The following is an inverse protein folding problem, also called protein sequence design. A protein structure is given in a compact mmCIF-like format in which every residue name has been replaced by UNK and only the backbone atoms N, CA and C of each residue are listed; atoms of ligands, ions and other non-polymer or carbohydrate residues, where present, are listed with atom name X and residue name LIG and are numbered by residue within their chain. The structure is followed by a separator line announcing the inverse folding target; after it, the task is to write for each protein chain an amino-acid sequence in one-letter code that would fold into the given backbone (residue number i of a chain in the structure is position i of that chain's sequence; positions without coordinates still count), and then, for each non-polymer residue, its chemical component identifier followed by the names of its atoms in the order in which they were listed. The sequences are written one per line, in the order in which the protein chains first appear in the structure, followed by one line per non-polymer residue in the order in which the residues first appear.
data_IF_547998635056
#
_entry.id   IF_547998635056
#
_cell.length_a   1.000
_cell.length_b   1.000
_cell.length_c   1.000
_cell.angle_alpha   90.00
_cell.angle_beta   90.00
_cell.angle_gamma   90.00
#
_symmetry.space_group_name_H-M   'P 1'
#
loop_
_entity.id
_entity.type
_entity.pdbx_description
1 polymer ?
#
# COMPACT_ATOMS: atom_id res chain seq x y z
N UNK A 1 4.40 6.13 -13.81
CA UNK A 1 3.70 6.74 -12.33
C UNK A 1 4.27 7.97 -11.97
N UNK A 2 4.02 8.60 -11.42
CA UNK A 2 5.06 9.85 -10.19
C UNK A 2 5.13 9.52 -8.72
N UNK A 3 7.03 9.19 -9.08
CA UNK A 3 6.77 8.96 -7.17
C UNK A 3 7.00 10.10 -6.30
N UNK A 4 7.25 11.16 -6.91
CA UNK A 4 6.67 12.27 -5.80
C UNK A 4 5.59 12.66 -5.57
N UNK A 5 4.64 11.87 -5.14
CA UNK A 5 3.19 12.25 -4.68
C UNK A 5 2.84 11.73 -3.53
N UNK A 6 2.22 12.75 -2.64
CA UNK A 6 1.17 12.37 -1.58
C UNK A 6 0.03 12.57 -1.08
N UNK A 7 -1.02 11.98 -0.89
CA UNK A 7 -2.71 11.81 -0.90
C UNK A 7 -2.76 12.01 0.60
N UNK A 8 -3.55 13.33 0.87
CA UNK A 8 -4.45 13.41 2.46
C UNK A 8 -5.58 12.39 2.58
N UNK A 9 -5.90 11.47 3.62
CA UNK A 9 -7.16 10.99 4.06
C UNK A 9 -7.62 11.84 4.88
N UNK A 10 -8.86 11.41 4.63
CA UNK A 10 -9.94 12.05 5.90
C UNK A 10 -9.68 12.24 7.24
N UNK A 11 -8.72 11.18 7.76
CA UNK A 11 -8.51 10.62 8.84
C UNK A 11 -7.42 11.35 9.28
N UNK A 12 -6.84 12.09 8.63
CA UNK A 12 -5.05 12.54 8.73
C UNK A 12 -4.28 11.61 8.22
N UNK A 13 -4.26 10.98 8.02
CA UNK A 13 -3.19 10.02 7.41
C UNK A 13 -3.22 10.45 5.94
N UNK A 14 -1.93 9.98 5.37
CA UNK A 14 -1.46 10.37 3.92
C UNK A 14 -1.02 9.03 3.22
N UNK A 15 -0.63 8.99 1.84
CA UNK A 15 -0.48 8.01 1.35
C UNK A 15 0.42 8.58 -0.01
N UNK A 16 1.52 8.32 0.38
CA UNK A 16 3.04 8.51 -0.07
C UNK A 16 3.87 7.30 -1.21
N UNK A 17 3.99 8.47 -2.08
CA UNK A 17 5.52 8.45 -3.44
C UNK A 17 4.31 7.09 -4.10
N UNK A 18 5.09 6.40 -4.77
CA UNK A 18 4.91 5.63 -5.90
C UNK A 18 4.05 4.13 -5.40
N UNK A 19 3.75 3.64 -4.76
CA UNK A 19 2.73 2.56 -4.14
C UNK A 19 1.88 3.28 -3.18
N UNK A 20 1.68 4.24 -2.83
CA UNK A 20 0.87 4.73 -2.35
C UNK A 20 1.41 4.29 -0.41
N UNK A 21 2.41 4.24 0.00
CA UNK A 21 2.37 3.65 1.15
C UNK A 21 1.78 4.36 2.65
N UNK A 22 0.78 4.16 3.06
CA UNK A 22 -0.11 5.10 4.13
C UNK A 22 1.13 5.12 5.68
N UNK A 23 0.77 6.61 6.07
CA UNK A 23 1.81 7.35 6.80
C UNK A 23 1.36 6.33 8.55
N UNK A 24 0.64 5.65 8.50
CA UNK A 24 0.03 4.57 9.65
C UNK A 24 1.33 3.71 9.77
N UNK A 25 1.55 3.62 8.78
CA UNK A 25 3.20 2.73 8.70
C UNK A 25 4.72 3.19 9.51
N UNK A 26 4.54 4.55 9.13
CA UNK A 26 5.87 5.13 9.60
C UNK A 26 6.08 4.83 11.18
N UNK A 27 5.61 4.68 12.33
CA UNK A 27 6.20 4.12 13.36
C UNK A 27 7.11 2.80 13.67
N UNK A 28 6.48 2.13 12.19
CA UNK A 28 6.99 0.38 12.22
C UNK A 28 8.11 0.78 11.70
N UNK A 29 7.75 1.72 10.58
CA UNK A 29 9.18 1.49 9.93
C UNK A 29 10.12 2.61 9.98
N UNK A 30 10.48 3.50 10.59
CA UNK A 30 11.26 4.46 11.90
C UNK A 30 12.38 3.34 12.11
N UNK A 31 11.77 2.42 12.77
CA UNK A 31 12.79 1.49 13.83
C UNK A 31 13.71 0.53 12.86
N UNK A 32 13.08 0.60 11.18
CA UNK A 32 14.49 0.37 9.83
C UNK A 32 14.93 1.39 9.66
N UNK A 33 15.45 2.28 10.10
CA UNK A 33 15.23 3.67 9.43
C UNK A 33 14.99 4.78 7.97
N UNK A 34 13.52 4.34 7.91
CA UNK A 34 12.73 4.37 6.55
C UNK A 34 12.18 5.99 7.24
N UNK A 35 12.46 6.71 7.47
CA UNK A 35 11.30 7.87 7.48
C UNK A 35 10.47 8.49 6.44
N UNK A 36 9.56 9.22 6.57
CA UNK A 36 8.71 9.89 5.82
C UNK A 36 9.09 10.01 4.21
N UNK A 37 10.38 11.15 4.69
CA UNK A 37 11.21 11.55 3.20
C UNK A 37 11.66 10.61 2.50
N UNK A 38 12.28 9.20 3.05
CA UNK A 38 12.29 7.82 2.32
C UNK A 38 12.01 7.28 1.72
N UNK A 39 10.16 7.63 1.65
CA UNK A 39 9.45 6.89 1.09
C UNK A 39 8.79 8.06 -0.44
N UNK A 40 9.49 8.60 -0.70
CA UNK A 40 9.42 9.60 -2.06
C UNK A 40 10.72 9.00 -2.97
N UNK A 41 11.60 8.22 -2.25
CA UNK A 41 12.80 7.67 -3.34
C UNK A 41 11.65 6.32 -3.41
N UNK A 42 11.52 6.72 -5.27
CA UNK A 42 10.71 5.14 -5.79
C UNK A 42 11.15 3.80 -5.76
N UNK A 43 12.46 3.66 -5.55
CA UNK A 43 13.17 2.16 -4.83
C UNK A 43 13.08 2.11 -3.44
N UNK A 44 13.17 2.66 -2.80
CA UNK A 44 13.10 2.37 -0.96
C UNK A 44 11.09 2.73 -1.19
N UNK A 45 10.30 3.09 -1.95
CA UNK A 45 8.82 3.11 -1.78
C UNK A 45 8.43 1.76 -2.10
N UNK A 46 8.80 1.17 -3.36
CA UNK A 46 8.69 -0.25 -4.10
C UNK A 46 8.73 -0.84 -3.24
N UNK A 47 9.79 -1.21 -2.68
CA UNK A 47 10.33 -2.13 -1.61
C UNK A 47 9.25 -2.40 -0.92
N UNK A 48 9.45 -1.31 0.11
CA UNK A 48 8.03 -1.04 0.98
C UNK A 48 6.67 -1.81 1.08
N UNK A 49 6.38 -0.83 -0.21
CA UNK A 49 5.26 -1.39 -0.47
C UNK A 49 5.29 -2.66 -0.69
N UNK A 50 6.12 -3.49 -1.70
CA UNK A 50 6.07 -4.93 -1.67
C UNK A 50 6.13 -5.39 -0.39
N UNK A 51 7.04 -5.38 0.32
CA UNK A 51 7.61 -5.85 2.08
C UNK A 51 5.68 -5.94 3.03
N UNK A 52 5.38 -4.71 2.44
CA UNK A 52 4.10 -4.55 3.26
C UNK A 52 2.86 -5.76 2.12
N UNK A 53 3.03 -5.79 0.82
CA UNK A 53 2.24 -6.46 0.79
C UNK A 53 2.66 -7.98 0.94
N UNK A 54 3.24 -8.40 0.75
CA UNK A 54 4.40 -9.67 0.96
C UNK A 54 3.91 -10.47 2.42
N UNK A 55 3.89 -9.62 3.47
CA UNK A 55 3.43 -9.41 4.53
C UNK A 55 2.00 -9.53 4.90
N UNK A 56 1.10 -9.38 4.23
CA UNK A 56 -0.25 -9.42 4.10
C UNK A 56 -0.86 -10.79 3.32
N UNK A 57 0.10 -11.58 2.22
CA UNK A 57 0.44 -12.82 1.21
C UNK A 57 0.53 -13.34 2.58
N UNK A 58 1.73 -13.37 3.00
CA UNK A 58 1.99 -14.09 4.57
C UNK A 58 0.97 -14.44 5.27
N UNK A 59 -0.05 -13.78 5.75
CA UNK A 59 -0.99 -13.98 6.69
C UNK A 59 -2.27 -14.33 6.22
N UNK A 60 -2.45 -14.08 4.95
CA UNK A 60 -3.76 -14.21 4.25
C UNK A 60 -4.16 -15.59 3.08
N UNK A 61 -2.85 -16.08 2.38
CA UNK A 61 -2.39 -16.38 1.50
C UNK A 61 -2.56 -15.57 0.12
N UNK A 62 -1.85 -16.42 -1.28
CA UNK A 62 -1.99 -15.21 -2.36
C UNK A 62 -3.13 -15.37 -2.73
N UNK A 63 -3.90 -14.29 -2.08
CA UNK A 63 -5.82 -14.02 -2.42
C UNK A 63 -6.09 -12.55 -2.87
N UNK A 64 -7.16 -13.06 -3.34
CA UNK A 64 -7.79 -10.96 -3.16
C UNK A 64 -7.87 -10.31 -1.83
N UNK A 65 -7.90 -11.10 -0.87
CA UNK A 65 -7.97 -10.87 0.59
C UNK A 65 -6.49 -10.37 1.15
N UNK A 66 -5.36 -10.67 0.43
CA UNK A 66 -4.28 -9.89 0.69
C UNK A 66 -4.16 -8.57 0.10
N UNK A 67 -4.81 -8.30 -1.06
CA UNK A 67 -4.25 -7.34 -1.54
C UNK A 67 -5.48 -6.07 -1.27
N UNK A 68 -6.62 -6.95 -0.59
CA UNK A 68 -7.32 -5.87 -0.36
C UNK A 68 -6.95 -5.42 0.97
N UNK A 69 -6.22 -6.33 1.95
CA UNK A 69 -6.04 -5.50 3.25
C UNK A 69 -4.88 -4.99 3.34
N UNK A 70 -4.13 -4.83 1.86
CA UNK A 70 -2.63 -3.86 1.91
C UNK A 70 -3.57 -2.39 2.18
N UNK A 71 -4.59 -2.05 1.38
CA UNK A 71 -5.14 -0.66 1.07
C UNK A 71 -6.62 -0.26 2.29
N UNK A 72 -7.10 -1.27 3.23
CA UNK A 72 -7.87 -0.80 4.22
C UNK A 72 -8.49 -2.04 5.21
N UNK A 73 -8.04 -1.83 6.25
CA UNK A 73 -8.48 -2.86 7.74
C UNK A 73 -9.70 -3.29 7.52
N UNK A 74 -10.71 -2.76 6.95
CA UNK A 74 -12.11 -2.83 6.92
C UNK A 74 -12.33 -4.00 5.70
N UNK A 75 -12.93 -4.67 5.72
CA UNK A 75 -13.40 -6.26 5.02
C UNK A 75 -13.72 -5.79 3.93
N UNK A 76 -15.22 -4.68 4.12
CA UNK A 76 -16.14 -4.23 2.88
C UNK A 76 -15.28 -3.21 1.91
N UNK A 77 -14.23 -2.99 2.44
CA UNK A 77 -13.46 -1.92 1.88
C UNK A 77 -12.24 -2.44 0.96
N UNK A 78 -11.68 -4.05 1.67
CA UNK A 78 -10.83 -4.75 1.08
C UNK A 78 -11.27 -5.06 -0.24
N UNK A 79 -12.63 -5.46 0.05
CA UNK A 79 -12.99 -6.02 -0.79
C UNK A 79 -13.67 -5.42 -2.50
N UNK A 80 -14.30 -4.10 -1.52
CA UNK A 80 -14.13 -3.00 -3.09
C UNK A 80 -13.02 -2.59 -3.65
N UNK A 81 -11.72 -2.17 -2.59
CA UNK A 81 -10.70 -2.53 -3.37
C UNK A 81 -9.56 -3.33 -4.51
N UNK A 82 -10.18 -4.49 -3.64
CA UNK A 82 -10.04 -5.90 -4.98
C UNK A 82 -10.19 -5.94 -6.20
N UNK A 83 -11.54 -5.96 -6.04
CA UNK A 83 -12.52 -5.89 -7.16
C UNK A 83 -12.27 -4.99 -8.38
N UNK A 84 -11.92 -3.48 -7.89
CA UNK A 84 -11.18 -2.46 -8.69
C UNK A 84 -10.06 -2.73 -8.91
N UNK A 85 -9.33 -3.51 -8.90
CA UNK A 85 -7.54 -3.92 -9.36
C UNK A 85 -8.72 -5.01 -10.40
N UNK A 86 -9.05 -6.19 -9.27
CA UNK A 86 -9.23 -7.21 -10.38
C UNK A 86 -9.88 -6.68 -11.78
N UNK A 87 -10.85 -5.74 -12.20
CA UNK A 87 -11.19 -5.48 -13.27
C UNK A 87 -10.18 -4.58 -14.29
N UNK A 88 -9.22 -4.08 -13.48
CA UNK A 88 -8.44 -3.42 -14.05
C UNK A 88 -7.80 -4.46 -14.46
N UNK A 89 -7.15 -5.33 -14.08
CA UNK A 89 -6.25 -6.29 -14.67
C UNK A 89 -7.09 -7.33 -15.94
N UNK A 90 -8.27 -7.48 -15.70
CA UNK A 90 -9.35 -7.58 -16.97
C UNK A 90 -9.19 -6.98 -18.02
N UNK A 91 -9.06 -5.93 -18.24
CA UNK A 91 -8.84 -4.82 -19.06
C UNK A 91 -7.52 -4.53 -19.86
N UNK A 92 -6.94 -4.90 -18.98
CA UNK A 92 -5.17 -4.90 -19.37
C UNK A 92 -4.74 -6.37 -20.69
N UNK A 93 -5.80 -7.55 -20.17
CA UNK A 93 -5.42 -8.17 -21.31
C UNK A 93 -6.31 -8.71 -22.44
#
# INVERSE_FOLDING_TARGET
MRPYVSNRNSDGSEDIGLMQVNSSWLPKLSRFGISRQRLFDECVNAYVGTWILASNIKQFGATWKAVGAYNAVSSSKQLVYANNIYRRLQRAN
#
